data_IF_728233753140
#
_entry.id   IF_728233753140
#
_cell.length_a   1.000
_cell.length_b   1.000
_cell.length_c   1.000
_cell.angle_alpha   90.00
_cell.angle_beta   90.00
_cell.angle_gamma   90.00
#
_symmetry.space_group_name_H-M   'P 1'
#
loop_
_entity.id
_entity.type
_entity.pdbx_description
1 polymer ?
#
# COMPACT_ATOMS: atom_id res chain seq x y z
N UNK A 1 -39.83 -30.54 -31.51
CA UNK A 1 -38.89 -29.63 -31.76
C UNK A 1 -39.07 -28.57 -30.39
N UNK A 2 -40.06 -27.73 -30.56
CA UNK A 2 -40.22 -26.35 -29.59
C UNK A 2 -40.78 -27.11 -28.44
N UNK A 3 -41.46 -28.25 -28.73
CA UNK A 3 -42.61 -29.11 -27.78
C UNK A 3 -42.20 -29.70 -26.38
N UNK A 4 -41.04 -30.52 -26.86
CA UNK A 4 -40.07 -31.07 -26.09
C UNK A 4 -39.24 -30.42 -25.23
N UNK A 5 -38.69 -29.18 -25.59
CA UNK A 5 -38.39 -27.93 -24.98
C UNK A 5 -39.91 -26.95 -24.17
N UNK A 6 -40.44 -26.47 -24.91
CA UNK A 6 -41.70 -25.99 -24.04
C UNK A 6 -42.29 -27.02 -22.84
N UNK A 7 -42.59 -28.09 -23.00
CA UNK A 7 -42.34 -29.23 -22.05
C UNK A 7 -42.07 -29.19 -20.50
N UNK A 8 -40.44 -29.50 -21.14
CA UNK A 8 -39.40 -29.29 -20.30
C UNK A 8 -39.32 -27.53 -19.45
N UNK A 9 -39.82 -26.77 -20.19
CA UNK A 9 -39.53 -25.27 -19.43
C UNK A 9 -40.44 -25.19 -18.24
N UNK A 10 -41.78 -25.82 -18.86
CA UNK A 10 -43.33 -26.00 -18.37
C UNK A 10 -43.08 -26.91 -17.02
N UNK A 11 -41.96 -27.78 -16.93
CA UNK A 11 -41.83 -28.94 -16.21
C UNK A 11 -40.55 -28.12 -14.93
N UNK A 12 -39.96 -27.17 -15.37
CA UNK A 12 -39.01 -26.10 -14.43
C UNK A 12 -40.21 -25.24 -13.67
N UNK A 13 -41.18 -24.69 -14.60
CA UNK A 13 -42.35 -23.79 -13.48
C UNK A 13 -42.91 -24.24 -12.40
N UNK A 14 -43.65 -25.78 -13.22
CA UNK A 14 -44.34 -26.39 -12.26
C UNK A 14 -43.57 -27.72 -12.13
N UNK A 15 -43.67 -28.20 -10.83
CA UNK A 15 -42.85 -29.56 -9.97
C UNK A 15 -43.53 -30.45 -10.20
N UNK A 16 -44.69 -30.48 -10.47
CA UNK A 16 -45.77 -32.03 -10.38
C UNK A 16 -45.34 -32.20 -11.77
N UNK A 17 -45.41 -31.35 -12.85
CA UNK A 17 -45.15 -31.68 -14.15
C UNK A 17 -43.89 -33.05 -14.29
N UNK A 18 -44.69 -34.16 -14.81
CA UNK A 18 -43.25 -35.67 -15.04
C UNK A 18 -42.30 -34.85 -16.02
N UNK A 19 -40.95 -34.79 -16.22
CA UNK A 19 -40.10 -34.96 -17.29
C UNK A 19 -40.10 -36.54 -17.92
N UNK A 20 -40.48 -36.25 -19.06
CA UNK A 20 -40.14 -38.20 -19.71
C UNK A 20 -38.99 -38.00 -19.99
N UNK A 21 -38.66 -39.22 -20.26
CA UNK A 21 -36.89 -39.59 -20.50
C UNK A 21 -37.17 -39.44 -21.83
N UNK A 22 -38.18 -39.89 -22.76
CA UNK A 22 -38.15 -39.37 -24.37
C UNK A 22 -37.64 -38.24 -24.62
N UNK A 23 -38.22 -37.08 -24.05
CA UNK A 23 -38.16 -35.88 -24.71
C UNK A 23 -36.52 -35.48 -23.80
N UNK A 24 -35.81 -35.80 -22.49
CA UNK A 24 -34.54 -35.61 -22.29
C UNK A 24 -33.78 -36.06 -23.16
N UNK A 25 -33.70 -37.58 -23.59
CA UNK A 25 -33.03 -38.24 -24.41
C UNK A 25 -33.14 -37.16 -26.20
N UNK A 26 -34.07 -36.90 -26.23
CA UNK A 26 -34.03 -35.53 -27.49
C UNK A 26 -33.17 -34.68 -27.21
N UNK A 27 -33.56 -34.06 -26.47
CA UNK A 27 -33.19 -32.56 -25.75
C UNK A 27 -31.49 -32.70 -26.18
N UNK A 28 -30.67 -34.10 -25.43
CA UNK A 28 -29.51 -34.36 -25.35
C UNK A 28 -28.81 -34.71 -26.63
N UNK A 29 -29.16 -34.87 -27.76
CA UNK A 29 -29.41 -35.29 -29.03
C UNK A 29 -28.86 -34.21 -30.18
N UNK A 30 -29.82 -32.77 -29.47
CA UNK A 30 -30.02 -31.90 -30.67
C UNK A 30 -29.22 -30.61 -29.74
N UNK A 31 -29.49 -30.76 -28.49
CA UNK A 31 -28.52 -29.84 -27.52
C UNK A 31 -27.18 -30.44 -26.48
N UNK A 32 -26.20 -30.93 -26.94
CA UNK A 32 -25.39 -31.83 -26.35
C UNK A 32 -25.06 -30.98 -25.37
N UNK A 33 -24.94 -29.97 -25.22
CA UNK A 33 -24.57 -28.65 -23.93
C UNK A 33 -25.53 -28.41 -22.84
N UNK A 34 -26.94 -28.67 -23.70
CA UNK A 34 -27.62 -28.14 -22.50
C UNK A 34 -28.05 -29.83 -21.14
N UNK A 35 -27.23 -29.37 -20.43
CA UNK A 35 -27.35 -30.47 -19.25
C UNK A 35 -28.40 -30.37 -18.31
N UNK A 36 -29.21 -29.18 -18.21
CA UNK A 36 -30.32 -29.10 -17.63
C UNK A 36 -31.51 -29.89 -17.44
N UNK A 37 -31.89 -30.82 -18.29
CA UNK A 37 -33.09 -31.72 -18.46
C UNK A 37 -32.41 -32.93 -17.70
N UNK A 38 -31.16 -33.50 -18.44
CA UNK A 38 -30.69 -34.46 -18.03
C UNK A 38 -30.51 -34.50 -16.16
N UNK A 39 -29.88 -33.74 -15.91
CA UNK A 39 -29.60 -33.16 -14.23
C UNK A 39 -31.11 -33.34 -13.82
N UNK A 40 -32.33 -32.23 -13.81
CA UNK A 40 -33.50 -32.33 -13.54
C UNK A 40 -34.28 -33.85 -13.28
N UNK A 41 -34.27 -34.94 -14.32
CA UNK A 41 -34.80 -35.77 -14.48
C UNK A 41 -33.87 -37.00 -13.36
N UNK A 42 -32.68 -37.06 -13.53
CA UNK A 42 -31.41 -37.66 -12.61
C UNK A 42 -31.72 -37.41 -11.14
N UNK A 43 -32.06 -35.85 -10.71
CA UNK A 43 -32.25 -35.13 -9.42
C UNK A 43 -33.67 -35.87 -8.59
N UNK A 44 -34.27 -35.88 -9.97
CA UNK A 44 -35.83 -36.27 -9.68
C UNK A 44 -36.43 -37.84 -9.01
N UNK A 45 -35.66 -38.67 -10.22
CA UNK A 45 -35.85 -40.17 -10.20
C UNK A 45 -34.90 -40.71 -10.47
N UNK A 46 -33.72 -40.13 -10.23
CA UNK A 46 -32.28 -40.88 -10.34
C UNK A 46 -32.25 -42.39 -9.57
N UNK A 47 -32.86 -43.04 -8.57
CA UNK A 47 -32.86 -44.42 -8.41
C UNK A 47 -34.24 -45.26 -8.95
N UNK A 48 -34.89 -44.63 -9.64
CA UNK A 48 -35.95 -45.12 -10.76
C UNK A 48 -35.64 -45.32 -12.14
N UNK A 49 -34.33 -45.03 -12.30
CA UNK A 49 -34.32 -45.05 -14.29
C UNK A 49 -33.64 -46.35 -14.49
N UNK A 50 -33.34 -46.96 -15.28
CA UNK A 50 -32.70 -47.74 -15.91
C UNK A 50 -31.19 -47.57 -15.60
N UNK A 51 -30.15 -48.79 -15.56
CA UNK A 51 -29.12 -48.51 -15.57
C UNK A 51 -28.49 -47.69 -16.62
N UNK A 52 -28.96 -48.22 -18.11
CA UNK A 52 -28.89 -47.90 -19.34
C UNK A 52 -28.56 -46.37 -19.40
N UNK A 53 -30.00 -46.11 -19.58
CA UNK A 53 -30.23 -44.48 -19.44
C UNK A 53 -29.51 -43.78 -18.27
N UNK A 54 -29.37 -44.02 -17.24
CA UNK A 54 -28.84 -43.32 -16.31
C UNK A 54 -27.07 -43.06 -16.46
N UNK A 55 -26.24 -43.84 -17.24
CA UNK A 55 -24.68 -44.14 -18.05
C UNK A 55 -24.87 -43.28 -18.85
N UNK A 56 -25.80 -43.30 -19.88
CA UNK A 56 -25.94 -42.06 -21.19
C UNK A 56 -25.94 -40.81 -20.22
N UNK A 57 -26.98 -40.24 -19.07
CA UNK A 57 -27.40 -39.28 -19.09
C UNK A 57 -25.93 -38.87 -18.40
N UNK A 58 -25.26 -39.71 -17.53
CA UNK A 58 -24.08 -39.27 -16.74
C UNK A 58 -22.76 -38.99 -17.86
N UNK A 59 -22.73 -39.90 -18.97
CA UNK A 59 -21.68 -39.40 -19.85
C UNK A 59 -22.04 -38.38 -20.64
N UNK A 60 -23.18 -37.98 -20.95
CA UNK A 60 -23.48 -36.28 -21.54
C UNK A 60 -23.40 -35.75 -20.56
N UNK A 61 -23.33 -35.53 -19.08
CA UNK A 61 -23.10 -34.38 -18.56
C UNK A 61 -21.24 -34.65 -17.76
N UNK A 62 -20.99 -35.64 -17.94
CA UNK A 62 -19.28 -35.66 -17.86
C UNK A 62 -18.97 -34.93 -18.99
N UNK A 63 -19.04 -35.10 -20.03
CA UNK A 63 -18.55 -33.99 -21.07
C UNK A 63 -18.64 -32.98 -20.99
N UNK A 64 -19.44 -32.46 -20.44
CA UNK A 64 -19.65 -30.62 -20.28
C UNK A 64 -19.67 -30.11 -18.88
N UNK A 65 -19.27 -31.24 -17.84
CA UNK A 65 -18.48 -30.75 -16.52
C UNK A 65 -17.66 -30.28 -17.00
N UNK A 66 -17.08 -29.06 -15.92
CA UNK A 66 -15.84 -28.16 -16.12
C UNK A 66 -14.59 -28.96 -15.17
N UNK A 67 -14.73 -30.06 -14.24
CA UNK A 67 -14.18 -30.93 -13.82
C UNK A 67 -14.88 -32.02 -12.85
N UNK A 68 -14.40 -33.05 -12.35
CA UNK A 68 -15.02 -34.13 -11.66
C UNK A 68 -15.78 -33.66 -10.40
N UNK A 69 -14.83 -32.72 -9.47
CA UNK A 69 -15.90 -31.91 -8.77
C UNK A 69 -17.15 -31.55 -8.86
N UNK A 70 -17.20 -30.65 -9.79
CA UNK A 70 -18.22 -30.11 -10.45
C UNK A 70 -19.71 -31.23 -10.57
N UNK A 71 -18.83 -32.25 -11.31
CA UNK A 71 -19.83 -33.61 -11.93
C UNK A 71 -20.42 -34.54 -10.80
N UNK A 72 -19.53 -34.40 -9.57
CA UNK A 72 -19.90 -34.73 -8.43
C UNK A 72 -20.99 -34.11 -7.32
N UNK A 73 -20.71 -33.08 -7.79
CA UNK A 73 -21.81 -31.82 -7.03
C UNK A 73 -23.15 -31.66 -7.96
N UNK A 74 -22.97 -31.78 -9.01
CA UNK A 74 -24.15 -32.02 -9.68
C UNK A 74 -24.76 -33.18 -9.85
N UNK A 75 -24.32 -34.28 -9.55
CA UNK A 75 -25.00 -35.50 -9.78
C UNK A 75 -25.29 -36.29 -8.42
N UNK A 76 -25.11 -35.80 -7.31
CA UNK A 76 -25.44 -36.32 -6.02
C UNK A 76 -26.70 -35.81 -5.65
N UNK A 77 -27.71 -35.88 -5.08
CA UNK A 77 -28.96 -35.69 -4.46
C UNK A 77 -28.84 -35.04 -3.53
N UNK A 78 -28.01 -34.77 -3.00
CA UNK A 78 -27.55 -34.42 -1.31
C UNK A 78 -26.21 -33.66 -1.55
N UNK A 79 -26.16 -33.33 -2.84
CA UNK A 79 -25.29 -31.87 -2.69
C UNK A 79 -26.07 -30.36 -2.53
N UNK A 80 -27.47 -30.22 -2.53
CA UNK A 80 -27.82 -28.95 -2.13
C UNK A 80 -27.57 -29.24 -0.06
N UNK A 81 -27.45 -30.11 0.72
CA UNK A 81 -27.16 -30.97 1.77
C UNK A 81 -26.32 -30.06 2.14
N UNK A 82 -24.80 -30.46 1.22
CA UNK A 82 -23.79 -29.95 1.52
C UNK A 82 -23.62 -28.77 1.03
N UNK A 83 -24.20 -28.05 0.33
CA UNK A 83 -23.61 -26.62 -0.13
C UNK A 83 -24.24 -25.48 1.00
N UNK A 84 -25.46 -26.36 1.74
CA UNK A 84 -25.83 -25.03 2.73
C UNK A 84 -25.30 -25.89 4.69
N UNK A 85 -24.60 -26.72 4.01
CA UNK A 85 -23.68 -27.07 5.56
C UNK A 85 -22.98 -25.89 5.73
N UNK A 86 -22.02 -25.24 5.31
CA UNK A 86 -21.33 -24.13 5.50
C UNK A 86 -22.17 -22.24 5.25
N UNK A 87 -22.12 -21.88 5.92
CA UNK A 87 -22.55 -20.59 5.90
C UNK A 87 -22.04 -19.80 4.63
N UNK A 88 -22.00 -19.94 3.85
CA UNK A 88 -21.88 -18.79 2.85
C UNK A 88 -20.97 -18.08 3.35
N UNK A 89 -19.51 -18.25 3.08
CA UNK A 89 -18.51 -16.96 3.18
C UNK A 89 -19.25 -15.52 3.03
N UNK A 90 -19.64 -14.82 3.55
CA UNK A 90 -19.82 -13.07 3.09
C UNK A 90 -18.18 -12.63 2.90
N UNK A 91 -17.80 -12.75 1.80
CA UNK A 91 -16.56 -12.33 1.35
C UNK A 91 -16.73 -10.94 1.83
N UNK A 92 -15.80 -10.54 2.69
CA UNK A 92 -15.70 -9.09 3.12
C UNK A 92 -15.64 -8.13 2.44
N UNK A 93 -16.85 -7.13 2.71
CA UNK A 93 -16.60 -5.92 1.70
C UNK A 93 -15.25 -4.98 1.23
N UNK A 94 -14.86 -5.00 0.20
CA UNK A 94 -13.70 -4.41 0.36
C UNK A 94 -13.75 -2.90 0.31
N UNK A 95 -14.05 -2.50 1.77
CA UNK A 95 -14.21 -1.36 1.76
C UNK A 95 -13.04 -0.21 1.77
N UNK A 96 -12.59 0.92 1.60
CA UNK A 96 -11.69 1.59 2.39
C UNK A 96 -11.08 1.34 2.95
N UNK A 97 -11.83 1.38 4.42
CA UNK A 97 -11.16 1.67 5.62
C UNK A 97 -10.85 -0.32 6.11
N UNK A 98 -11.72 -0.91 5.80
CA UNK A 98 -11.10 -2.73 5.63
C UNK A 98 -9.35 -2.81 4.98
N UNK A 99 -9.22 -1.95 4.17
CA UNK A 99 -8.18 -1.94 3.17
C UNK A 99 -6.92 -1.19 3.93
N UNK A 100 -7.51 0.24 4.56
CA UNK A 100 -6.25 1.04 5.29
C UNK A 100 -5.88 0.01 6.23
N UNK A 101 -6.94 -0.86 6.99
CA UNK A 101 -6.88 -1.55 8.43
C UNK A 101 -5.50 -2.64 8.19
N UNK A 102 -6.04 -3.17 6.89
CA UNK A 102 -4.94 -4.18 6.41
C UNK A 102 -3.41 -3.84 6.08
N UNK A 103 -3.69 -2.56 5.47
CA UNK A 103 -2.71 -2.14 5.20
C UNK A 103 -1.42 -1.86 6.56
N UNK A 104 -2.24 -1.09 7.26
CA UNK A 104 -1.28 -0.97 9.03
C UNK A 104 -0.89 -1.92 9.48
N UNK A 105 -1.99 -3.61 9.82
CA UNK A 105 -1.79 -4.45 10.73
C UNK A 105 -0.29 -5.04 9.88
N UNK A 106 -0.48 -4.70 8.40
CA UNK A 106 0.91 -5.77 7.63
C UNK A 106 1.69 -5.10 7.58
N UNK A 107 1.76 -3.42 7.24
CA UNK A 107 2.86 -2.62 7.29
C UNK A 107 2.95 -1.54 8.46
N UNK A 108 2.21 -1.05 9.11
CA UNK A 108 2.75 0.03 10.44
C UNK A 108 3.36 -0.59 11.61
N UNK A 109 4.09 -1.72 11.10
CA UNK A 109 4.91 -1.96 12.47
C UNK A 109 6.27 -2.01 12.04
N UNK A 110 6.77 -0.95 12.10
CA UNK A 110 8.33 -0.85 12.02
C UNK A 110 9.06 -1.44 12.77
N UNK A 111 10.26 -2.25 12.16
CA UNK A 111 10.80 -3.17 13.19
C UNK A 111 11.87 -1.60 13.58
N UNK A 112 12.94 -1.63 15.55
CA UNK A 112 13.49 -1.17 16.05
C UNK A 112 14.78 -0.69 15.07
N UNK A 113 15.18 -1.61 14.57
CA UNK A 113 16.05 -1.44 13.06
C UNK A 113 16.13 -0.81 12.09
N UNK A 114 15.01 -0.89 11.57
CA UNK A 114 14.21 -0.34 10.38
C UNK A 114 14.17 1.36 10.91
N UNK A 115 13.75 1.64 12.12
CA UNK A 115 13.71 3.10 12.68
C UNK A 115 14.69 3.50 12.79
N UNK A 116 16.26 2.71 13.51
CA UNK A 116 17.28 3.90 13.29
C UNK A 116 17.84 3.71 11.74
N UNK A 117 17.57 3.21 10.94
CA UNK A 117 17.82 2.93 9.85
C UNK A 117 17.39 4.59 9.20
N UNK A 118 15.82 4.52 9.38
CA UNK A 118 14.95 5.54 8.88
C UNK A 118 15.47 6.71 9.60
N UNK A 119 15.92 6.87 10.94
CA UNK A 119 16.27 7.84 11.83
C UNK A 119 17.88 8.19 11.06
N UNK A 120 18.35 7.39 10.60
CA UNK A 120 20.19 7.91 9.76
C UNK A 120 20.01 8.51 8.36
N UNK A 121 18.97 7.72 7.96
CA UNK A 121 18.53 8.53 6.44
C UNK A 121 17.92 9.78 6.50
N UNK A 122 17.39 9.80 7.60
CA UNK A 122 16.46 11.13 7.75
C UNK A 122 17.81 12.52 8.05
N UNK A 123 18.32 12.26 9.08
CA UNK A 123 19.20 12.95 9.66
C UNK A 123 20.50 13.05 9.03
N UNK A 124 21.19 11.94 8.74
CA UNK A 124 22.35 11.75 8.01
C UNK A 124 22.51 11.33 6.67
N UNK A 125 21.56 12.06 5.36
CA UNK A 125 21.89 11.61 4.02
C UNK A 125 22.47 11.04 3.40
N UNK A 126 23.96 11.52 3.60
CA UNK A 126 25.04 11.59 3.32
C UNK A 126 25.34 9.57 2.71
N UNK A 127 25.50 9.24 1.64
CA UNK A 127 26.80 8.29 1.37
C UNK A 127 27.90 8.47 1.52
N UNK A 128 29.03 8.02 2.33
CA UNK A 128 30.08 8.09 2.86
C UNK A 128 30.96 8.68 1.51
N UNK A 129 31.00 8.96 0.35
CA UNK A 129 31.64 9.16 -1.01
C UNK A 129 32.46 10.63 -0.76
N UNK A 130 32.00 11.35 -0.14
CA UNK A 130 32.81 12.43 -0.02
C UNK A 130 34.13 12.08 1.40
N UNK A 131 33.96 11.32 2.10
CA UNK A 131 35.05 10.48 2.91
C UNK A 131 36.01 9.93 2.11
N UNK A 132 35.27 8.89 0.97
CA UNK A 132 35.38 7.98 0.21
C UNK A 132 36.88 8.99 -0.83
N UNK A 133 36.48 9.89 -1.47
CA UNK A 133 36.70 11.00 -2.62
C UNK A 133 38.47 11.62 -1.70
N UNK A 134 37.97 12.20 -0.50
CA UNK A 134 39.06 12.69 0.46
C UNK A 134 39.82 11.80 0.98
N UNK A 135 39.59 10.35 1.26
CA UNK A 135 40.76 9.31 1.55
C UNK A 135 41.26 8.83 0.29
N UNK A 136 40.85 8.86 -1.17
CA UNK A 136 41.52 8.59 -1.86
C UNK A 136 42.74 9.58 -2.85
N UNK A 137 42.14 10.89 -2.15
CA UNK A 137 42.87 11.96 -3.06
C UNK A 137 44.22 12.31 -1.99
N UNK A 138 44.09 11.53 -0.50
CA UNK A 138 45.13 11.18 0.41
C UNK A 138 46.25 10.52 0.12
N UNK A 139 45.90 9.32 -0.48
CA UNK A 139 46.43 8.18 -1.06
C UNK A 139 46.49 8.20 -2.04
N UNK A 140 46.36 9.47 -2.66
CA UNK A 140 47.16 9.36 -4.58
C UNK A 140 47.96 10.45 -4.02
N UNK A 141 48.90 10.98 -3.23
CA UNK A 141 49.56 12.05 -2.98
C UNK A 141 51.09 11.39 -3.18
N UNK A 142 51.88 12.17 -3.76
CA UNK A 142 53.06 11.99 -4.17
C UNK A 142 54.41 12.28 -2.79
N UNK A 143 55.32 11.37 -2.08
CA UNK A 143 56.01 11.73 -1.38
C UNK A 143 56.33 12.79 -1.06
N UNK A 144 56.70 13.30 0.35
CA UNK A 144 57.02 14.52 0.27
C UNK A 144 58.79 14.24 -0.07
N UNK A 145 59.48 15.16 -0.99
CA UNK A 145 60.62 15.34 -1.49
C UNK A 145 61.86 16.06 -0.39
N UNK A 146 62.87 15.00 -0.71
CA UNK A 146 63.97 15.44 0.86
C UNK A 146 64.63 16.59 -0.41
N UNK A 147 65.06 17.43 1.00
CA UNK A 147 65.21 18.71 1.06
C UNK A 147 66.42 19.43 0.10
N UNK A 148 67.35 18.26 -0.14
CA UNK A 148 68.54 18.16 -1.15
C UNK A 148 68.71 17.94 -2.42
N UNK A 149 66.80 17.86 -2.71
CA UNK A 149 66.84 16.87 -4.32
C UNK A 149 66.20 18.11 -5.23
N UNK A 150 67.24 18.42 -6.31
CA UNK A 150 66.80 19.20 -7.06
C UNK A 150 66.19 18.61 -8.95
N UNK A 151 65.43 17.16 -8.46
CA UNK A 151 65.40 16.41 -9.51
C UNK A 151 64.19 17.07 -9.83
N UNK A 152 63.73 16.90 -11.52
CA UNK A 152 62.38 17.79 -12.04
C UNK A 152 61.00 17.15 -11.23
N UNK A 153 61.03 15.69 -10.46
CA UNK A 153 60.31 14.95 -9.62
C UNK A 153 60.11 16.02 -8.18
N UNK A 154 61.16 16.28 -7.78
CA UNK A 154 60.77 16.29 -6.95
C UNK A 154 60.13 18.05 -6.69
N UNK A 155 60.53 18.45 -7.58
CA UNK A 155 59.82 20.24 -7.97
C UNK A 155 58.29 19.89 -8.48
N UNK A 156 57.88 18.46 -9.10
CA UNK A 156 56.18 18.44 -9.93
C UNK A 156 55.73 17.70 -8.24
N UNK A 157 56.31 17.19 -6.99
CA UNK A 157 55.84 16.70 -6.52
C UNK A 157 55.91 18.10 -5.21
N UNK A 158 56.39 18.76 -4.62
CA UNK A 158 56.72 20.24 -4.28
C UNK A 158 55.31 21.10 -4.91
N UNK A 159 55.46 20.89 -6.27
CA UNK A 159 53.90 21.79 -6.69
C UNK A 159 52.53 21.39 -6.36
N UNK A 160 52.59 20.23 -6.33
CA UNK A 160 51.32 19.09 -6.44
C UNK A 160 51.10 19.48 -4.76
N UNK A 161 51.72 19.11 -4.00
CA UNK A 161 51.39 19.37 -2.95
C UNK A 161 51.37 20.83 -2.35
N UNK A 162 52.15 21.73 -3.05
CA UNK A 162 51.75 23.57 -2.74
C UNK A 162 50.53 23.99 -3.13
N UNK A 163 49.35 23.53 -4.57
CA UNK A 163 48.35 23.50 -5.03
C UNK A 163 47.26 22.85 -3.94
N UNK A 164 47.62 22.25 -3.12
CA UNK A 164 46.18 21.46 -2.21
C UNK A 164 46.02 22.63 -1.33
N UNK A 165 46.13 23.50 -0.68
CA UNK A 165 45.81 24.64 0.13
C UNK A 165 44.88 25.75 -0.61
N UNK A 166 43.68 26.10 0.23
CA UNK A 166 42.21 25.39 -0.73
C UNK A 166 42.39 26.22 -1.93
N UNK A 167 41.41 25.64 -2.70
CA UNK A 167 40.72 26.32 -3.68
C UNK A 167 39.95 26.75 -3.21
N UNK A 168 39.62 28.49 -3.12
CA UNK A 168 38.13 28.89 -2.79
C UNK A 168 36.94 28.86 -4.23
N UNK A 169 36.36 28.72 -3.76
CA UNK A 169 34.86 28.33 -5.25
C UNK A 169 35.47 29.10 -6.10
N UNK A 170 34.93 28.41 -7.35
CA UNK A 170 34.94 29.28 -8.79
C UNK A 170 34.13 30.25 -9.10
N UNK A 171 35.03 31.97 -9.12
CA UNK A 171 34.55 32.91 -9.38
C UNK A 171 33.02 32.62 -10.56
N UNK A 172 31.44 32.50 -10.07
CA UNK A 172 31.05 32.84 -11.49
C UNK A 172 30.85 34.33 -11.62
N UNK A 173 31.13 34.70 -12.74
CA UNK A 173 31.38 36.17 -13.24
C UNK A 173 30.10 37.19 -13.12
N UNK A 174 29.88 37.93 -12.14
CA UNK A 174 29.58 39.28 -12.57
C UNK A 174 28.01 39.09 -13.42
N UNK A 175 26.81 39.56 -12.60
CA UNK A 175 26.32 40.85 -13.12
C UNK A 175 25.35 41.90 -12.59
N UNK A 176 25.81 42.66 -11.60
CA UNK A 176 25.32 43.99 -10.81
C UNK A 176 24.10 44.64 -11.30
N UNK A 177 23.11 44.52 -10.92
CA UNK A 177 22.35 45.37 -11.21
C UNK A 177 20.86 45.27 -9.67
N UNK A 178 21.11 46.76 -9.03
CA UNK A 178 20.00 47.10 -7.94
C UNK A 178 18.66 47.48 -8.73
N UNK A 179 17.63 47.11 -8.42
CA UNK A 179 16.68 47.66 -8.44
C UNK A 179 14.92 46.92 -7.89
N UNK A 180 14.04 47.56 -7.12
CA UNK A 180 13.51 47.67 -6.37
C UNK A 180 11.96 46.66 -6.99
N UNK A 181 11.28 46.41 -6.32
CA UNK A 181 10.52 44.77 -6.44
C UNK A 181 9.30 45.43 -7.47
N UNK A 182 8.70 45.33 -9.08
CA UNK A 182 8.05 45.40 -10.03
C UNK A 182 6.45 44.72 -9.38
N UNK A 183 5.70 45.63 -8.84
CA UNK A 183 4.12 45.16 -8.28
C UNK A 183 3.80 44.92 -9.58
N UNK A 184 2.60 44.02 -9.45
CA UNK A 184 1.16 44.14 -10.10
C UNK A 184 1.03 43.29 -11.60
N UNK A 185 1.38 42.17 -11.86
CA UNK A 185 0.02 42.03 -13.23
C UNK A 185 -0.87 40.85 -12.31
N UNK A 186 -1.91 40.46 -13.05
CA UNK A 186 -3.21 40.07 -13.30
C UNK A 186 -3.38 38.27 -13.12
N UNK A 187 -4.31 37.84 -12.88
CA UNK A 187 -4.30 36.66 -12.48
C UNK A 187 -4.07 35.79 -13.63
N UNK A 188 -3.86 34.54 -13.93
CA UNK A 188 -3.91 33.73 -15.04
C UNK A 188 -4.19 32.56 -13.86
N UNK A 189 -5.15 31.67 -14.54
CA UNK A 189 -5.61 30.60 -13.62
C UNK A 189 -4.78 29.33 -13.64
N UNK A 190 -3.33 29.74 -12.45
CA UNK A 190 -3.39 28.21 -11.54
C UNK A 190 -4.46 28.01 -10.55
N UNK A 191 -5.15 26.52 -10.83
CA UNK A 191 -5.74 25.93 -9.32
C UNK A 191 -4.90 26.06 -8.06
N UNK A 192 -5.49 27.31 -7.37
CA UNK A 192 -5.24 27.28 -6.52
C UNK A 192 -5.42 25.77 -5.45
N UNK A 193 -4.19 24.99 -5.12
CA UNK A 193 -3.84 23.86 -4.23
C UNK A 193 -4.41 24.65 -2.77
N UNK A 194 -5.23 25.11 -2.80
CA UNK A 194 -5.30 24.75 -0.64
C UNK A 194 -5.25 24.33 -0.47
N UNK A 195 -3.65 24.05 -0.14
CA UNK A 195 -2.47 22.81 0.92
C UNK A 195 -3.36 23.06 2.07
N UNK A 196 -4.06 22.01 1.96
CA UNK A 196 -4.74 21.20 3.16
C UNK A 196 -3.89 21.31 4.40
N UNK A 197 -3.69 22.43 5.37
CA UNK A 197 -2.88 22.70 6.87
C UNK A 197 -3.08 21.56 7.80
N UNK A 198 -4.24 20.68 7.22
CA UNK A 198 -4.17 18.97 7.59
C UNK A 198 -2.63 18.69 8.63
N UNK A 199 -1.97 18.54 7.16
CA UNK A 199 -0.42 17.80 7.08
C UNK A 199 0.39 18.07 8.12
N UNK A 200 0.77 19.76 8.22
CA UNK A 200 1.28 20.51 9.18
C UNK A 200 1.55 19.82 10.49
N UNK A 201 0.21 19.66 10.75
CA UNK A 201 -0.54 19.17 12.06
C UNK A 201 0.08 17.98 12.66
N UNK A 202 -0.11 17.19 11.64
CA UNK A 202 0.56 15.95 12.53
C UNK A 202 2.04 15.64 12.55
N UNK A 203 2.78 16.63 12.01
CA UNK A 203 3.84 16.78 12.41
C UNK A 203 4.68 17.37 13.10
N UNK A 204 3.70 18.51 13.41
CA UNK A 204 3.86 19.61 14.53
C UNK A 204 3.89 18.47 15.80
N UNK A 205 2.71 17.84 16.00
CA UNK A 205 2.19 17.16 17.11
C UNK A 205 3.88 16.02 17.57
N UNK A 206 3.91 15.33 16.10
CA UNK A 206 5.00 14.54 16.48
C UNK A 206 6.22 14.67 16.85
N UNK A 207 6.81 16.06 16.66
CA UNK A 207 7.84 17.23 16.97
C UNK A 207 7.50 17.77 18.27
N UNK A 208 6.17 18.01 18.85
CA UNK A 208 5.78 17.91 20.30
C UNK A 208 6.60 17.42 20.88
N UNK A 209 5.98 15.69 20.83
CA UNK A 209 6.42 14.76 21.73
C UNK A 209 7.51 14.50 22.15
N UNK A 210 8.59 14.69 20.73
CA UNK A 210 10.23 14.81 21.09
C UNK A 210 11.19 15.44 21.80
N UNK A 211 10.10 17.04 21.75
CA UNK A 211 10.53 18.14 22.90
C UNK A 211 10.27 17.47 24.22
N UNK A 212 9.05 17.02 24.55
CA UNK A 212 8.78 16.82 26.05
C UNK A 212 9.54 15.45 26.44
N UNK A 213 9.76 14.20 25.43
CA UNK A 213 11.11 13.33 25.95
C UNK A 213 12.31 14.04 26.14
N UNK A 214 12.89 15.07 25.30
CA UNK A 214 14.10 15.48 25.77
C UNK A 214 14.06 16.66 26.58
N UNK A 215 13.10 16.73 27.45
CA UNK A 215 12.86 16.97 28.60
C UNK A 215 13.05 19.38 28.29
N UNK A 216 12.90 19.34 26.58
CA UNK A 216 13.06 20.58 26.95
C UNK A 216 11.25 21.26 26.46
N UNK A 217 10.98 21.44 28.12
CA UNK A 217 9.33 21.88 27.84
C UNK A 217 8.99 23.16 27.50
N UNK A 218 10.14 23.90 27.05
CA UNK A 218 9.46 25.24 26.80
C UNK A 218 9.25 25.45 24.65
N UNK A 219 10.04 25.00 24.33
CA UNK A 219 9.60 24.53 22.98
C UNK A 219 8.30 23.91 22.69
N UNK A 220 8.29 22.48 23.19
CA UNK A 220 6.94 21.61 23.42
C UNK A 220 6.03 23.13 23.55
N UNK A 221 5.89 24.14 24.68
CA UNK A 221 4.38 24.30 25.28
C UNK A 221 4.34 24.95 23.39
N UNK A 222 5.67 26.14 23.00
CA UNK A 222 5.39 26.96 21.97
C UNK A 222 4.97 26.36 20.62
N UNK A 223 5.16 24.79 20.24
CA UNK A 223 4.60 24.16 19.41
C UNK A 223 3.21 23.52 19.61
N UNK A 224 2.87 23.00 20.99
CA UNK A 224 1.06 22.78 21.18
C UNK A 224 0.56 23.96 21.14
N UNK A 225 0.88 24.95 21.81
CA UNK A 225 0.19 26.66 21.17
C UNK A 225 -0.46 26.71 20.15
N UNK A 226 0.59 27.14 18.88
CA UNK A 226 0.54 27.33 17.77
C UNK A 226 0.01 26.56 17.11
N UNK A 227 -0.30 24.60 17.55
CA UNK A 227 -0.92 23.74 16.66
C UNK A 227 -2.61 23.83 17.38
N UNK A 228 -2.72 24.12 19.05
CA UNK A 228 -3.61 24.71 18.98
C UNK A 228 -5.00 25.98 18.47
N UNK A 229 -3.67 26.97 17.77
CA UNK A 229 -4.50 28.15 17.12
C UNK A 229 -5.09 27.60 15.66
N UNK A 230 -4.27 26.76 15.56
CA UNK A 230 -4.41 26.08 14.02
C UNK A 230 -6.21 24.85 14.07
N UNK A 231 -6.46 24.63 15.25
CA UNK A 231 -7.44 23.12 15.26
C UNK A 231 -8.13 23.59 16.84
N UNK A 232 -8.98 24.84 16.57
CA UNK A 232 -10.36 25.17 17.37
C UNK A 232 -10.89 23.88 17.55
N UNK A 233 -11.14 23.27 17.12
CA UNK A 233 -12.56 21.45 17.23
C UNK A 233 -11.74 20.34 18.37
N UNK A 234 -10.30 20.81 18.97
CA UNK A 234 -9.20 20.05 19.71
C UNK A 234 -8.96 20.77 21.24
N UNK A 235 -9.96 21.94 20.79
CA UNK A 235 -9.48 22.68 22.02
C UNK A 235 -9.23 22.25 23.28
N UNK A 236 -10.06 21.19 24.14
CA UNK A 236 -10.02 20.50 25.41
C UNK A 236 -8.89 19.77 25.24
N UNK A 237 -8.27 19.25 24.36
CA UNK A 237 -7.53 18.24 24.56
C UNK A 237 -5.93 19.57 24.46
N UNK A 238 -5.22 20.41 23.62
CA UNK A 238 -4.76 20.89 23.73
C UNK A 238 -4.74 21.77 25.19
N UNK A 239 -5.41 22.00 25.77
CA UNK A 239 -5.70 22.96 26.97
C UNK A 239 -5.05 21.75 28.43
N UNK A 240 -5.29 20.62 28.00
CA UNK A 240 -4.75 19.55 29.30
C UNK A 240 -3.33 19.55 28.91
N UNK A 241 -2.99 19.22 27.50
CA UNK A 241 -1.39 19.35 27.38
C UNK A 241 -0.57 20.91 27.49
N UNK A 242 -1.60 21.47 27.17
CA UNK A 242 -0.40 23.06 27.89
C UNK A 242 -0.42 23.16 29.15
N UNK A 243 -1.88 22.58 30.12
CA UNK A 243 -1.79 22.55 31.49
C UNK A 243 -0.46 21.83 31.99
N UNK A 244 -0.44 20.27 31.48
CA UNK A 244 0.71 19.27 32.07
C UNK A 244 1.60 19.72 31.48
N UNK A 245 2.16 20.59 30.41
CA UNK A 245 3.62 21.25 29.99
C UNK A 245 4.09 22.22 31.20
N UNK A 246 3.02 23.02 31.25
CA UNK A 246 3.51 23.91 32.67
C UNK A 246 3.52 23.47 33.67
N UNK A 247 3.07 22.33 33.91
CA UNK A 247 3.31 21.73 35.29
C UNK A 247 4.69 20.70 35.46
N UNK A 248 5.28 20.65 33.72
CA UNK A 248 6.67 19.91 33.98
C UNK A 248 7.63 21.14 34.17
N UNK A 249 7.23 22.46 33.28
CA UNK A 249 8.07 23.34 33.29
C UNK A 249 8.25 23.98 34.95
N UNK A 250 7.35 24.25 35.55
CA UNK A 250 7.58 24.21 36.79
C UNK A 250 8.25 23.46 37.93
N UNK A 251 8.32 21.98 37.54
CA UNK A 251 8.66 21.23 38.36
C UNK A 251 10.13 21.22 37.35
N UNK A 252 10.48 21.27 36.42
CA UNK A 252 11.93 21.35 36.32
C UNK A 252 12.52 22.72 36.88
N UNK A 253 11.91 23.90 37.26
CA UNK A 253 12.77 25.25 37.83
C UNK A 253 12.85 25.01 39.21
N UNK A 254 12.22 24.15 40.12
CA UNK A 254 12.54 23.50 41.50
C UNK A 254 13.31 22.21 41.77
N UNK A 255 13.46 21.57 40.30
CA UNK A 255 14.08 20.39 40.64
C UNK A 255 15.64 20.73 40.66
N UNK A 256 16.22 22.24 40.45
CA UNK A 256 17.54 22.18 40.15
C UNK A 256 17.95 22.87 41.36
#
# INVERSE_FOLDING_TARGET
MEEALSHYLRALADPEVPVSISDVEHLLREYPFFTLPALTLMRREGASLPADTRRRLMDGLALNAADQAALAIMTDPRSDVWLDFYPSEKKPEVTTDNAIDTFLATYGHSTPEEDALLEKLIFNPTADYSMLLAREEEESLPPEPAPTDNSQDALINAFILKNKAPHQPVPQDDDEAASEPPAALAPEDHPVAVKDTADDSSLSESLAKIYIRRRRYDKAFEIIHNLSLKNPKKSVYFADQLRFLQKLMINSRYNT
#
